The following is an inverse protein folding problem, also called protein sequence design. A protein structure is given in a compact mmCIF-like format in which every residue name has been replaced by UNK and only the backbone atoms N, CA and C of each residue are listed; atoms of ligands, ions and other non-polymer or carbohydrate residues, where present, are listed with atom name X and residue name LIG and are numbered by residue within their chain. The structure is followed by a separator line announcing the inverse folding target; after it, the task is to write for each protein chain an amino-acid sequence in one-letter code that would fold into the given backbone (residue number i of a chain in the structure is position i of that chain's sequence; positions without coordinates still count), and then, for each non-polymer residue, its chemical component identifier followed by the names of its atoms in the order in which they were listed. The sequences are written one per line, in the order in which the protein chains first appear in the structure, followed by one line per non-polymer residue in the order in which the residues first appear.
data_IF_472733055819
#
_entry.id   IF_472733055819
#
_cell.length_a   1.000
_cell.length_b   1.000
_cell.length_c   1.000
_cell.angle_alpha   90.00
_cell.angle_beta   90.00
_cell.angle_gamma   90.00
#
_symmetry.space_group_name_H-M   'P 1'
#
loop_
_entity.id
_entity.type
_entity.pdbx_description
1 polymer ?
#
# COMPACT_ATOMS: atom_id res chain seq x y z
N UNK A 1 -11.68 -11.27 1.38
CA UNK A 1 -11.20 -11.00 0.82
C UNK A 1 -11.19 -9.28 0.22
N UNK A 2 -9.68 -8.97 0.87
CA UNK A 2 -9.67 -7.55 0.57
C UNK A 2 -8.97 -7.47 -1.17
N UNK A 3 -9.88 -6.56 -1.54
CA UNK A 3 -10.08 -6.10 -3.11
C UNK A 3 -8.96 -5.03 -3.48
N UNK A 4 -7.77 -5.00 -4.56
CA UNK A 4 -7.47 -4.41 -5.25
C UNK A 4 -7.60 -2.76 -4.79
N UNK A 5 -9.37 -2.64 -4.98
CA UNK A 5 -9.54 -1.30 -5.06
C UNK A 5 -9.70 -0.96 -3.74
N UNK A 6 -10.00 -1.74 -2.83
CA UNK A 6 -9.91 -0.95 -1.33
C UNK A 6 -8.46 -0.74 -0.38
N UNK A 7 -7.31 -1.62 -1.01
CA UNK A 7 -6.09 -1.22 -0.96
C UNK A 7 -5.39 -0.27 -1.64
N UNK A 8 -5.97 0.44 -2.89
CA UNK A 8 -5.50 1.41 -3.75
C UNK A 8 -5.97 2.80 -3.34
N UNK A 9 -7.85 2.34 -2.29
CA UNK A 9 -8.07 4.15 -1.84
C UNK A 9 -7.69 4.00 -0.54
N UNK A 10 -6.94 2.89 0.02
CA UNK A 10 -6.10 3.40 1.58
C UNK A 10 -5.16 4.23 1.11
N UNK A 11 -4.29 3.88 0.35
CA UNK A 11 -2.81 4.40 -0.54
C UNK A 11 -3.42 5.63 -0.88
N UNK A 12 -4.18 6.05 -1.42
CA UNK A 12 -4.64 7.40 -1.84
C UNK A 12 -4.81 8.04 -0.52
N UNK A 13 -5.83 7.57 0.38
CA UNK A 13 -6.22 8.40 1.64
C UNK A 13 -4.63 9.02 2.16
N UNK A 14 -4.02 7.80 2.19
CA UNK A 14 -2.49 7.91 2.45
C UNK A 14 -1.47 9.09 2.66
N UNK A 15 -1.32 8.89 1.16
CA UNK A 15 -0.79 9.74 0.22
C UNK A 15 -1.82 11.70 0.24
N UNK A 16 -2.96 11.58 1.08
CA UNK A 16 -3.45 12.81 1.22
C UNK A 16 -2.79 13.70 2.31
N UNK A 17 -2.43 13.03 3.14
CA UNK A 17 -1.93 13.30 4.78
C UNK A 17 -0.22 13.43 4.67
N UNK A 18 -0.27 14.74 5.79
CA UNK A 18 1.46 14.83 5.67
C UNK A 18 2.28 13.60 6.21
N UNK A 19 3.35 14.31 5.21
CA UNK A 19 4.47 12.75 5.86
C UNK A 19 5.23 12.61 6.61
N UNK A 20 4.35 13.49 7.86
CA UNK A 20 5.00 12.78 8.77
C UNK A 20 4.04 12.67 10.03
N UNK A 21 2.92 12.64 9.50
CA UNK A 21 1.55 11.97 10.08
C UNK A 21 1.69 10.71 10.73
N UNK A 22 1.37 10.62 11.82
CA UNK A 22 1.38 8.93 12.63
C UNK A 22 1.06 8.16 12.10
N UNK A 23 -0.27 8.59 11.41
CA UNK A 23 -1.57 7.57 11.06
C UNK A 23 -0.78 7.24 9.59
N UNK A 24 0.08 8.13 8.62
CA UNK A 24 0.63 8.00 7.55
C UNK A 24 2.07 6.78 7.06
N UNK A 25 2.42 7.04 8.71
CA UNK A 25 3.74 6.29 9.00
C UNK A 25 3.45 4.64 9.44
N UNK A 26 2.40 4.96 10.33
CA UNK A 26 1.88 3.19 10.61
C UNK A 26 0.59 2.47 9.55
N UNK A 27 0.02 3.13 9.09
CA UNK A 27 -1.33 2.43 7.95
C UNK A 27 -0.14 2.16 6.90
N UNK A 28 0.38 3.41 6.65
CA UNK A 28 1.61 2.36 5.45
C UNK A 28 2.19 1.44 5.36
N UNK A 29 3.27 1.30 6.68
CA UNK A 29 3.96 0.04 6.94
C UNK A 29 2.98 -1.21 7.28
N UNK A 30 1.59 -1.12 7.66
CA UNK A 30 1.04 -1.87 8.18
C UNK A 30 0.33 -2.68 6.46
N UNK A 31 -0.15 -1.49 5.89
CA UNK A 31 -0.42 -2.03 4.01
C UNK A 31 0.59 -2.71 3.57
N UNK A 32 1.65 -2.28 3.17
CA UNK A 32 2.88 -2.56 2.48
C UNK A 32 3.53 -4.34 3.08
N UNK A 33 3.23 -4.34 4.84
CA UNK A 33 3.36 -5.69 4.98
C UNK A 33 2.78 -6.83 4.74
N UNK A 34 1.10 -6.62 4.67
CA UNK A 34 0.24 -7.11 3.92
C UNK A 34 0.60 -7.93 2.52
N UNK A 35 0.74 -6.89 1.43
CA UNK A 35 0.99 -6.82 0.57
C UNK A 35 1.92 -8.25 0.45
N UNK A 36 3.09 -7.57 1.01
CA UNK A 36 4.76 -8.16 0.65
C UNK A 36 3.99 -9.97 1.26
N UNK A 37 3.09 -10.01 1.96
CA UNK A 37 2.98 -11.12 2.47
C UNK A 37 2.00 -11.83 1.57
N UNK A 38 1.58 -11.17 0.89
CA UNK A 38 0.14 -11.56 -0.34
C UNK A 38 0.88 -11.89 -1.79
N UNK A 39 2.23 -11.58 -1.98
CA UNK A 39 3.30 -11.69 -2.76
C UNK A 39 3.07 -10.54 -4.06
N UNK A 40 2.29 -9.66 -4.02
CA UNK A 40 1.76 -8.28 -4.71
C UNK A 40 3.47 -7.59 -4.37
N UNK A 41 4.07 -7.62 -4.02
CA UNK A 41 5.11 -6.71 -3.86
C UNK A 41 6.69 -7.23 -3.30
N UNK A 42 7.62 -6.79 -3.85
CA UNK A 42 8.78 -7.39 -3.31
C UNK A 42 9.24 -6.24 -1.97
N UNK A 43 10.00 -6.68 -1.09
CA UNK A 43 10.35 -6.28 -0.31
C UNK A 43 11.28 -4.71 -0.67
N UNK A 44 11.99 -4.85 -1.58
CA UNK A 44 12.63 -3.97 -2.00
C UNK A 44 11.93 -2.30 -2.46
N UNK A 45 11.04 -2.81 -3.02
CA UNK A 45 10.00 -1.74 -3.25
C UNK A 45 8.81 -1.31 -2.82
N UNK A 46 9.05 -1.14 -1.28
CA UNK A 46 8.14 -0.60 -0.36
C UNK A 46 7.75 0.90 -0.95
N UNK A 47 6.97 1.08 -1.57
CA UNK A 47 6.92 2.74 -1.64
C UNK A 47 5.27 2.44 -1.66
N UNK A 48 4.44 3.18 -1.45
CA UNK A 48 2.61 3.69 -1.49
C UNK A 48 2.66 3.89 -2.72
N UNK A 49 3.50 4.85 -4.01
CA UNK A 49 3.72 4.42 -5.04
C UNK A 49 2.94 3.44 -6.15
N UNK A 50 3.86 2.42 -5.33
CA UNK A 50 4.25 1.40 -6.32
C UNK A 50 2.65 0.76 -6.01
N UNK A 51 1.88 0.73 -4.74
CA UNK A 51 0.40 0.26 -4.44
C UNK A 51 -0.79 0.76 -5.88
N UNK A 52 -0.06 2.00 -5.93
CA UNK A 52 -1.19 2.43 -6.94
C UNK A 52 -0.66 1.91 -8.13
N UNK A 53 0.29 1.05 -8.95
CA UNK A 53 0.64 0.58 -10.52
C UNK A 53 0.04 -0.60 -10.31
N UNK A 54 -0.30 -1.53 -9.26
CA UNK A 54 -0.44 -2.77 -8.96
C UNK A 54 -1.32 -3.14 -9.95
N UNK A 55 -1.26 -4.41 -10.54
CA UNK A 55 -2.60 -5.13 -11.60
C UNK A 55 -3.02 -5.97 -10.86
N UNK A 56 -4.00 -6.86 -11.34
CA UNK A 56 -4.79 -7.71 -11.06
C UNK A 56 -3.74 -9.15 -10.91
N UNK A 57 -2.90 -9.38 -12.33
CA UNK A 57 -2.04 -9.97 -12.43
C UNK A 57 -1.10 -10.07 -11.53
N UNK A 58 -0.68 -9.12 -10.80
CA UNK A 58 0.14 -8.73 -9.76
C UNK A 58 -0.02 -9.55 -8.36
N UNK A 59 -1.16 -10.47 -8.05
CA UNK A 59 -1.86 -10.70 -6.76
C UNK A 59 -2.73 -11.86 -6.73
#
# INVERSE_FOLDING_TARGET
KYTLAKIRKAARELLTLAEKDTRRLLERNALLRRLVRIGGLDESRMKLDFVLGLRLEDF
#
